data_IF_918950990186
#
_entry.id   IF_918950990186
#
_cell.length_a   1.000
_cell.length_b   1.000
_cell.length_c   1.000
_cell.angle_alpha   90.00
_cell.angle_beta   90.00
_cell.angle_gamma   90.00
#
_symmetry.space_group_name_H-M   'P 1'
#
loop_
_entity.id
_entity.type
_entity.pdbx_description
1 polymer ?
#
# COMPACT_ATOMS: atom_id res chain seq x y z
N UNK A 1 12.16 17.67 14.33
CA UNK A 1 11.01 16.69 14.38
C UNK A 1 10.63 16.04 14.08
N UNK A 2 9.67 15.23 14.83
CA UNK A 2 9.30 14.02 14.65
C UNK A 2 8.46 13.92 13.79
N UNK A 3 8.68 13.04 12.98
CA UNK A 3 8.01 12.72 11.29
C UNK A 3 7.43 11.19 12.21
N UNK A 4 6.32 11.84 11.40
CA UNK A 4 4.58 10.91 11.87
C UNK A 4 4.59 9.72 10.59
N UNK A 5 4.44 8.58 10.86
CA UNK A 5 4.35 7.57 9.78
C UNK A 5 3.50 6.73 9.96
N UNK A 6 2.18 6.07 9.05
CA UNK A 6 1.14 5.18 9.92
C UNK A 6 0.50 4.79 8.66
N UNK A 7 0.43 3.31 8.00
CA UNK A 7 0.35 2.73 7.13
C UNK A 7 -1.37 2.23 7.70
N UNK A 8 -2.53 2.66 6.99
CA UNK A 8 -4.01 2.81 7.18
C UNK A 8 -4.76 2.07 6.65
N UNK A 9 -4.73 1.25 5.01
CA UNK A 9 -5.13 0.92 4.51
C UNK A 9 -4.61 0.23 3.31
N UNK A 10 -5.62 -0.54 2.91
CA UNK A 10 -5.18 -1.21 1.48
C UNK A 10 -6.66 -1.51 0.60
N UNK A 11 -6.89 -1.07 -0.19
CA UNK A 11 -7.62 -1.35 -1.57
C UNK A 11 -7.36 -2.12 -2.66
N UNK A 12 -7.75 -3.21 -2.93
CA UNK A 12 -7.95 -3.93 -4.03
C UNK A 12 -8.53 -3.47 -5.02
N UNK A 13 -7.96 -3.35 -6.45
CA UNK A 13 -9.15 -2.11 -7.36
C UNK A 13 -9.24 -3.49 -8.34
N UNK A 14 -10.25 -3.23 -8.86
CA UNK A 14 -11.17 -4.63 -9.81
C UNK A 14 -9.67 -4.38 -10.80
N UNK A 15 -9.79 -5.67 -11.38
CA UNK A 15 -8.24 -6.24 -12.33
C UNK A 15 -7.16 -6.88 -11.93
N UNK A 16 -7.09 -6.78 -10.96
CA UNK A 16 -5.69 -7.29 -10.22
C UNK A 16 -5.79 -8.47 -10.67
N UNK A 17 -4.39 -8.69 -10.62
CA UNK A 17 -4.60 -10.69 -10.89
C UNK A 17 -4.33 -11.41 -10.03
N UNK A 18 -5.89 -12.48 -9.95
CA UNK A 18 -6.24 -13.22 -8.92
C UNK A 18 -5.48 -14.49 -8.27
N UNK A 19 -3.97 -14.79 -9.06
CA UNK A 19 -2.56 -15.16 -8.13
C UNK A 19 -1.64 -14.07 -7.19
N UNK A 20 -1.89 -13.04 -7.80
CA UNK A 20 -1.55 -11.64 -6.62
C UNK A 20 -2.11 -11.48 -5.75
N UNK A 21 -3.40 -11.72 -5.35
CA UNK A 21 -4.58 -10.83 -4.32
C UNK A 21 -4.92 -11.99 -3.69
N UNK A 22 -4.93 -13.80 -4.32
CA UNK A 22 -5.14 -14.93 -3.83
C UNK A 22 -6.38 -15.20 -3.39
N UNK A 23 -7.04 -15.29 -2.43
CA UNK A 23 -8.41 -15.00 -2.17
C UNK A 23 -9.14 -14.17 -1.53
N UNK A 24 -8.31 -13.20 -1.57
CA UNK A 24 -8.48 -11.69 -0.82
C UNK A 24 -9.66 -11.20 -2.13
N UNK A 25 -10.88 -10.71 -2.12
CA UNK A 25 -11.90 -9.64 -2.57
C UNK A 25 -11.12 -8.23 -3.14
N UNK A 26 -12.10 -7.60 -3.91
CA UNK A 26 -11.59 -6.34 -4.29
C UNK A 26 -12.54 -5.51 -3.75
N UNK A 27 -11.94 -5.11 -2.48
CA UNK A 27 -12.82 -4.68 -1.09
C UNK A 27 -11.28 -3.98 -0.69
N UNK A 28 -12.14 -2.99 0.58
CA UNK A 28 -11.03 -1.78 1.28
C UNK A 28 -10.93 -2.89 2.66
N UNK A 29 -9.41 -2.90 3.18
CA UNK A 29 -8.86 -3.36 4.34
C UNK A 29 -8.42 -2.39 5.10
N UNK A 30 -9.18 -1.98 6.25
CA UNK A 30 -8.48 -0.71 7.39
C UNK A 30 -7.98 -1.41 8.17
N UNK A 31 -6.48 -0.62 8.54
CA UNK A 31 -5.66 -1.37 9.52
C UNK A 31 -6.00 -0.31 10.64
N UNK A 32 -6.55 0.66 10.87
CA UNK A 32 -6.54 1.40 12.10
C UNK A 32 -7.71 2.32 12.17
N UNK A 33 -7.94 3.01 13.28
CA UNK A 33 -9.49 3.84 12.87
C UNK A 33 -8.51 5.78 12.61
N UNK A 34 -7.03 5.52 11.98
CA UNK A 34 -6.92 6.43 11.86
C UNK A 34 -7.46 7.20 10.64
N UNK A 35 -8.46 6.53 9.60
CA UNK A 35 -9.30 6.47 8.12
C UNK A 35 -10.55 5.95 8.88
N UNK A 36 -11.42 6.58 7.67
CA UNK A 36 -12.94 6.35 7.54
C UNK A 36 -13.46 5.77 5.89
N UNK A 37 -13.88 4.94 5.82
CA UNK A 37 -15.30 5.28 4.15
C UNK A 37 -16.42 5.82 4.74
N UNK A 38 -16.33 6.58 3.67
CA UNK A 38 -17.94 7.14 3.38
C UNK A 38 -18.40 7.69 1.92
N UNK A 39 -19.57 6.82 1.54
CA UNK A 39 -20.35 7.21 0.20
C UNK A 39 -20.09 6.43 -0.65
N UNK A 40 -21.25 5.97 -1.69
CA UNK A 40 -21.07 5.00 -2.69
C UNK A 40 -20.52 6.09 -3.92
N UNK A 41 -19.58 5.25 -4.50
CA UNK A 41 -18.56 4.59 -4.22
C UNK A 41 -17.87 5.12 -3.00
N UNK A 42 -17.41 4.20 -2.15
CA UNK A 42 -16.86 4.26 -0.75
C UNK A 42 -15.92 5.54 -1.15
N UNK A 43 -15.28 6.36 -0.19
CA UNK A 43 -14.11 6.81 -0.23
C UNK A 43 -13.36 6.83 1.13
N UNK A 44 -11.86 7.25 1.37
CA UNK A 44 -11.24 7.01 2.19
C UNK A 44 -10.76 8.29 2.36
N UNK A 45 -11.34 8.77 4.44
CA UNK A 45 -11.09 10.12 4.73
C UNK A 45 -10.03 9.80 5.62
N UNK A 46 -9.66 10.88 6.40
CA UNK A 46 -8.91 10.74 7.26
C UNK A 46 -9.74 11.34 8.46
N UNK A 47 -9.37 10.55 9.50
CA UNK A 47 -10.53 10.63 11.00
C UNK A 47 -9.60 12.04 11.62
N UNK A 48 -10.15 12.72 12.28
CA UNK A 48 -9.60 14.13 12.93
C UNK A 48 -8.86 13.62 14.26
N UNK A 49 -9.99 12.26 15.14
CA UNK A 49 -9.62 11.99 16.48
C UNK A 49 -9.10 10.31 16.67
N UNK A 50 -7.98 10.19 16.80
CA UNK A 50 -7.57 9.30 16.71
C UNK A 50 -7.57 8.88 18.39
N UNK A 51 -8.17 7.78 18.63
CA UNK A 51 -8.97 7.00 19.84
C UNK A 51 -7.72 6.62 20.71
N UNK A 52 -6.47 6.36 19.91
CA UNK A 52 -5.61 6.15 20.86
C UNK A 52 -4.56 7.32 20.64
N UNK A 53 -3.96 7.94 21.73
CA UNK A 53 -3.15 8.71 21.57
C UNK A 53 -1.64 8.50 20.86
N UNK A 54 -1.06 9.07 20.05
CA UNK A 54 -0.27 8.86 19.31
C UNK A 54 1.04 8.09 19.79
N UNK A 55 0.98 8.24 21.43
CA UNK A 55 2.43 7.95 22.42
C UNK A 55 1.95 6.89 23.16
N UNK A 56 0.95 5.65 22.87
CA UNK A 56 0.67 4.64 23.88
C UNK A 56 1.60 3.86 23.74
N UNK A 57 2.26 3.34 22.56
CA UNK A 57 3.24 2.05 22.63
C UNK A 57 4.75 2.68 22.20
N UNK A 58 4.91 3.75 22.49
CA UNK A 58 6.22 5.16 22.57
C UNK A 58 5.95 6.21 21.29
N UNK A 59 6.54 7.01 21.31
CA UNK A 59 6.57 8.34 20.07
C UNK A 59 7.28 7.88 18.76
N UNK A 60 6.41 8.11 18.20
CA UNK A 60 6.02 7.53 16.35
C UNK A 60 5.74 5.71 16.41
N UNK A 61 5.54 5.10 17.25
CA UNK A 61 5.12 3.66 17.21
C UNK A 61 3.76 3.46 17.07
N UNK A 62 3.27 3.00 15.65
CA UNK A 62 1.58 2.44 16.09
C UNK A 62 1.60 0.96 15.75
N UNK A 63 0.77 0.36 16.50
CA UNK A 63 0.71 -0.82 16.38
C UNK A 63 -0.45 -1.08 16.13
N UNK A 64 -1.26 -2.20 15.08
CA UNK A 64 -1.93 -2.54 13.73
C UNK A 64 -1.92 -4.46 13.92
N UNK A 65 -2.92 -5.38 14.78
CA UNK A 65 -2.90 -6.64 14.94
C UNK A 65 -3.46 -6.80 13.29
N UNK A 66 -3.46 -8.18 12.49
CA UNK A 66 -4.23 -8.89 11.81
C UNK A 66 -4.89 -9.88 12.40
N UNK A 67 -5.86 -10.07 12.21
CA UNK A 67 -6.41 -10.96 13.20
C UNK A 67 -8.15 -12.27 12.45
N UNK A 68 -7.95 -13.30 12.39
CA UNK A 68 -8.89 -14.44 11.49
C UNK A 68 -8.51 -15.54 11.62
N UNK A 69 -9.58 -16.80 11.13
CA UNK A 69 -8.93 -18.08 11.18
C UNK A 69 -8.21 -18.25 10.31
N UNK A 70 -7.72 -19.29 10.10
CA UNK A 70 -6.89 -19.53 9.03
C UNK A 70 -7.53 -19.99 7.23
N UNK A 71 -6.76 -19.37 6.71
CA UNK A 71 -7.66 -18.96 4.97
C UNK A 71 -8.38 -17.74 5.01
N UNK A 72 -8.23 -16.84 6.12
CA UNK A 72 -8.89 -15.85 5.93
C UNK A 72 -8.47 -15.02 5.44
N UNK A 73 -7.22 -14.81 4.75
CA UNK A 73 -6.52 -14.00 3.87
C UNK A 73 -5.56 -13.19 4.64
N UNK A 74 -4.88 -13.18 5.89
CA UNK A 74 -4.30 -13.04 6.71
C UNK A 74 -3.12 -12.49 6.23
N UNK A 75 -2.35 -13.58 5.87
CA UNK A 75 -0.99 -13.86 4.52
C UNK A 75 -1.51 -13.11 3.47
N UNK A 76 -2.47 -13.26 2.91
CA UNK A 76 -2.55 -12.66 1.85
C UNK A 76 -2.23 -10.74 1.70
N UNK A 77 -3.08 -10.71 3.05
CA UNK A 77 -2.53 -8.59 2.83
C UNK A 77 -1.23 -8.44 3.25
N UNK A 78 -0.42 -9.16 3.79
CA UNK A 78 1.08 -8.95 4.04
C UNK A 78 1.45 -9.03 2.53
N UNK A 79 1.42 -10.49 1.71
CA UNK A 79 2.02 -10.03 0.29
C UNK A 79 1.83 -9.24 -0.46
N UNK A 80 0.50 -8.70 -0.25
CA UNK A 80 -0.03 -7.40 -0.92
C UNK A 80 1.01 -6.25 -0.46
N UNK A 81 1.38 -6.36 0.61
CA UNK A 81 1.92 -4.98 0.48
C UNK A 81 3.28 -5.09 0.43
N UNK A 82 4.26 -6.44 0.78
CA UNK A 82 5.32 -6.45 0.08
C UNK A 82 5.06 -6.46 -1.46
N UNK A 83 4.37 -6.72 -2.02
CA UNK A 83 4.03 -6.65 -3.79
C UNK A 83 4.52 -5.30 -3.60
N UNK A 84 3.64 -4.24 -3.27
CA UNK A 84 3.53 -2.98 -3.57
C UNK A 84 5.08 -2.36 -3.26
N UNK A 85 5.94 -2.74 -1.92
CA UNK A 85 6.61 -1.95 -1.82
C UNK A 85 8.35 -2.52 -3.19
N UNK A 86 8.20 -4.31 -3.39
CA UNK A 86 8.94 -4.98 -3.84
C UNK A 86 8.50 -3.36 -5.60
N UNK A 87 7.88 -3.50 -6.15
CA UNK A 87 7.28 -3.03 -7.03
C UNK A 87 7.72 -1.01 -7.73
N UNK A 88 7.86 -0.75 -6.08
CA UNK A 88 7.86 0.52 -6.16
C UNK A 88 9.81 0.69 -6.20
N UNK A 89 10.15 -0.57 -4.74
CA UNK A 89 11.85 -0.23 -5.25
C UNK A 89 12.25 -0.30 -6.61
N UNK A 90 11.61 -1.68 -7.39
CA UNK A 90 12.06 -2.12 -8.94
C UNK A 90 12.32 -0.95 -9.62
N UNK A 91 11.21 -0.02 -9.70
CA UNK A 91 11.06 1.16 -10.08
C UNK A 91 12.24 2.50 -9.36
N UNK A 92 12.07 2.44 -8.58
CA UNK A 92 13.46 3.09 -8.53
C UNK A 92 14.48 3.14 -8.45
N UNK A 93 14.87 1.48 -8.42
CA UNK A 93 16.64 1.14 -8.86
C UNK A 93 16.32 0.94 -10.30
N UNK A 94 17.26 2.03 -10.34
CA UNK A 94 18.19 2.08 -11.98
C UNK A 94 19.01 1.39 -12.45
N UNK A 95 19.92 0.52 -11.36
CA UNK A 95 21.36 -0.46 -11.85
C UNK A 95 20.77 -1.06 -11.85
N UNK A 96 20.36 -2.05 -12.87
CA UNK A 96 20.78 -3.49 -13.54
C UNK A 96 21.09 -4.50 -12.42
N UNK A 97 22.56 -4.19 -12.38
CA UNK A 97 22.85 -5.07 -11.56
C UNK A 97 22.74 -5.32 -10.18
N UNK A 98 22.30 -4.32 -9.44
CA UNK A 98 21.34 -3.89 -8.61
C UNK A 98 20.60 -4.60 -7.97
N UNK A 99 19.46 -4.46 -9.65
CA UNK A 99 18.07 -4.80 -8.84
C UNK A 99 18.24 -6.93 -9.12
N UNK A 100 19.26 -6.89 -10.25
CA UNK A 100 19.62 -8.28 -10.40
C UNK A 100 20.01 -9.03 -9.08
N UNK A 101 21.06 -8.29 -7.99
CA UNK A 101 21.30 -9.15 -6.76
C UNK A 101 20.66 -9.18 -5.45
N UNK A 102 19.53 -7.71 -5.45
CA UNK A 102 18.48 -7.76 -5.47
C UNK A 102 17.81 -8.75 -4.98
N UNK A 103 17.30 -9.27 -6.15
CA UNK A 103 16.11 -9.66 -6.86
C UNK A 103 15.07 -8.87 -6.83
N UNK A 104 15.23 -7.74 -7.13
CA UNK A 104 14.04 -6.88 -7.54
C UNK A 104 13.53 -6.78 -9.47
N UNK A 105 12.37 -7.68 -8.96
CA UNK A 105 11.51 -8.02 -10.60
C UNK A 105 10.52 -7.43 -10.17
N UNK A 106 9.85 -6.39 -11.32
CA UNK A 106 8.58 -5.68 -11.25
C UNK A 106 7.79 -6.49 -11.42
N UNK A 107 6.22 -6.60 -10.66
CA UNK A 107 5.31 -8.07 -10.71
C UNK A 107 4.00 -6.97 -11.22
N UNK A 108 4.43 -7.74 -12.84
CA UNK A 108 2.85 -6.80 -13.38
C UNK A 108 1.58 -7.59 -13.03
N UNK A 109 0.11 -6.65 -12.89
CA UNK A 109 -0.81 -7.23 -12.66
C UNK A 109 -1.37 -6.70 -11.15
N UNK A 110 -0.57 -5.57 -10.87
CA UNK A 110 -1.31 -5.37 -9.23
C UNK A 110 -1.86 -4.21 -9.66
N UNK A 111 -2.97 -4.62 -9.17
CA UNK A 111 -3.87 -3.44 -9.18
C UNK A 111 -4.29 -3.07 -7.63
N UNK A 112 -4.48 -1.95 -7.00
CA UNK A 112 -4.36 -1.63 -5.90
C UNK A 112 -4.08 -0.54 -4.75
N UNK A 113 -4.16 0.49 -4.07
CA UNK A 113 -3.54 1.25 -3.33
C UNK A 113 -3.53 1.01 -1.80
N UNK A 114 -2.27 1.95 -1.61
CA UNK A 114 -1.58 1.73 -0.15
C UNK A 114 -2.03 2.70 0.69
N UNK A 115 -2.65 3.32 1.25
CA UNK A 115 -3.37 4.60 2.16
C UNK A 115 -2.00 4.66 3.35
N UNK A 116 -1.52 5.43 3.46
CA UNK A 116 -0.49 6.10 4.87
C UNK A 116 -0.99 7.10 4.72
N UNK A 117 -0.50 8.00 5.86
CA UNK A 117 -0.42 9.13 6.79
C UNK A 117 1.03 9.34 7.19
N UNK A 118 1.21 10.37 6.45
CA UNK A 118 2.93 11.14 6.77
C UNK A 118 2.72 12.91 7.61
N UNK A 119 2.83 12.73 8.57
CA UNK A 119 2.42 14.33 9.37
C UNK A 119 1.22 14.98 9.12
N UNK A 120 0.54 13.54 9.48
CA UNK A 120 -0.85 14.50 9.64
C UNK A 120 -1.72 14.34 8.02
N UNK A 121 -1.35 14.10 6.89
CA UNK A 121 -1.26 14.12 6.00
C UNK A 121 -2.11 13.07 5.43
N UNK A 122 -3.26 13.12 4.74
CA UNK A 122 -3.34 11.42 3.58
C UNK A 122 -2.70 11.43 2.42
N UNK A 123 -2.10 9.89 2.39
CA UNK A 123 -1.06 9.63 1.05
C UNK A 123 -1.44 8.47 0.46
N UNK A 124 -1.22 8.23 -0.45
CA UNK A 124 -1.14 6.91 -1.23
C UNK A 124 0.16 6.28 -2.38
N UNK A 125 -0.41 5.05 -2.55
CA UNK A 125 0.59 4.29 -3.22
C UNK A 125 -0.32 3.78 -4.20
N UNK A 126 -0.72 4.51 -5.69
CA UNK A 126 -1.35 3.22 -6.40
C UNK A 126 -1.04 2.70 -7.37
N UNK A 127 -1.01 1.77 -7.52
CA UNK A 127 -0.28 0.75 -8.59
C UNK A 127 -1.60 -0.04 -9.56
N UNK A 128 -1.67 0.49 -10.54
CA UNK A 128 -3.01 0.20 -11.94
C UNK A 128 -2.03 -0.47 -12.87
N UNK A 129 -1.40 -1.63 -13.01
CA UNK A 129 -0.38 -2.37 -13.91
C UNK A 129 1.34 -2.19 -13.64
N UNK A 130 0.95 -1.34 -15.05
CA UNK A 130 2.78 -0.82 -15.49
C UNK A 130 2.95 0.48 -14.27
N UNK A 131 1.76 1.31 -14.66
CA UNK A 131 1.90 2.47 -13.79
C UNK A 131 1.96 2.76 -11.82
N UNK A 132 2.54 3.28 -11.99
CA UNK A 132 2.45 3.92 -10.03
C UNK A 132 2.72 5.14 -10.08
N UNK A 133 1.49 5.51 -9.07
CA UNK A 133 1.26 6.42 -8.60
C UNK A 133 1.53 6.85 -7.16
N UNK A 134 2.24 7.72 -6.58
CA UNK A 134 2.95 7.82 -5.18
C UNK A 134 2.05 9.33 -5.17
N UNK A 135 1.49 9.51 -3.99
CA UNK A 135 1.11 10.97 -3.64
C UNK A 135 1.60 10.81 -2.17
N UNK A 136 2.53 11.79 -2.25
CA UNK A 136 3.65 12.52 -0.98
C UNK A 136 2.75 13.87 -0.62
N UNK A 137 3.00 14.25 1.02
CA UNK A 137 2.60 15.15 0.98
C UNK A 137 2.61 16.60 0.77
N UNK A 138 3.86 17.22 -0.25
CA UNK A 138 3.80 18.17 -1.27
C UNK A 138 4.03 17.91 -2.38
N UNK A 139 3.95 16.76 -2.98
CA UNK A 139 4.41 16.48 -4.67
C UNK A 139 3.67 15.06 -4.89
N UNK A 140 3.37 15.09 -5.90
CA UNK A 140 3.36 13.63 -6.70
C UNK A 140 4.23 12.87 -7.26
N UNK A 141 4.67 11.71 -7.12
CA UNK A 141 5.42 10.68 -7.78
C UNK A 141 4.99 9.50 -9.27
N UNK A 142 5.10 10.09 -10.31
CA UNK A 142 4.37 8.52 -11.19
C UNK A 142 6.44 8.25 -11.79
N UNK A 143 5.85 6.80 -11.53
CA UNK A 143 6.77 5.53 -11.86
C UNK A 143 6.23 5.11 -13.44
N UNK A 144 6.88 4.45 -13.74
CA UNK A 144 6.18 3.41 -15.10
C UNK A 144 7.22 1.97 -15.50
N UNK A 145 6.86 1.19 -15.08
CA UNK A 145 7.49 -0.18 -16.07
C UNK A 145 7.95 -0.06 -17.47
N UNK A 146 8.91 0.07 -18.06
CA UNK A 146 9.04 -0.20 -19.31
C UNK A 146 9.24 -1.97 -19.65
N UNK A 147 8.75 -2.61 -18.88
CA UNK A 147 8.36 -3.85 -19.42
C UNK A 147 7.77 -3.69 -20.37
N UNK A 148 8.46 -3.96 -21.58
CA UNK A 148 7.78 -4.42 -22.81
C UNK A 148 7.72 -5.75 -22.77
N UNK A 149 6.00 -6.41 -23.19
CA UNK A 149 5.62 -7.13 -23.45
C UNK A 149 6.51 -8.03 -24.47
N UNK A 150 7.70 -9.22 -23.57
CA UNK A 150 8.27 -9.42 -24.50
C UNK A 150 7.32 -10.77 -24.76
N UNK A 151 6.82 -10.63 -26.28
CA UNK A 151 5.70 -11.37 -27.05
C UNK A 151 6.75 -12.85 -27.32
#
# INVERSE_FOLDING_TARGET
MANSFIISALHILPGCDPSLKKGLKDDWFLFNDSVSLKGSPKKIFLNDKNSLKGDYYGKNISISAIVGVNGSGKSSIFEMLYRIINNVSALLERDEKRMAARKLYFIAGLYCELFYIVDGKLCYISCQGQEIKIKLPNRDVYLYSEVTKRV
#
